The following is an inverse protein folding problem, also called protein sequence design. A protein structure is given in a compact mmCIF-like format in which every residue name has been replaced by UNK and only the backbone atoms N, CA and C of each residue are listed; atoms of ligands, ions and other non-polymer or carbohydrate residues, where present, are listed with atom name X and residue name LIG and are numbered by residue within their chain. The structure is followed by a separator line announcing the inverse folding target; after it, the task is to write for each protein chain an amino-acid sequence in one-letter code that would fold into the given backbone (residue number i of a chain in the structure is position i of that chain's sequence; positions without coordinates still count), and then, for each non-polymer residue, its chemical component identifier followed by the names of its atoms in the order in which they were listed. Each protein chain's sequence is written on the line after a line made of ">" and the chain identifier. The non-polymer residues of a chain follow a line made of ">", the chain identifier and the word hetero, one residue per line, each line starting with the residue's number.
data_IF_001685870139
#
_entry.id   IF_001685870139
#
_cell.length_a   1.000
_cell.length_b   1.000
_cell.length_c   1.000
_cell.angle_alpha   90.00
_cell.angle_beta   90.00
_cell.angle_gamma   90.00
#
_symmetry.space_group_name_H-M   'P 1'
#
loop_
_entity.id
_entity.type
_entity.pdbx_description
1 polymer ?
#
# COMPACT_ATOMS: atom_id res chain seq x y z
N UNK A 1 -5.42 3.13 29.73
CA UNK A 1 -4.35 3.29 28.99
C UNK A 1 -4.83 2.13 28.54
N UNK A 2 -5.28 1.53 27.47
CA UNK A 2 -6.08 0.76 26.65
C UNK A 2 -4.56 -0.23 25.81
N UNK A 3 -4.68 -1.24 26.48
CA UNK A 3 -3.36 -1.83 25.94
C UNK A 3 -3.56 -2.72 24.19
N UNK A 4 -2.15 -2.30 23.66
CA UNK A 4 -1.91 -2.35 22.81
C UNK A 4 -2.14 -4.25 22.44
N UNK A 5 -3.09 -4.37 21.65
CA UNK A 5 -2.98 -5.93 21.22
C UNK A 5 -1.53 -6.29 20.02
N UNK A 6 -0.47 -6.26 21.18
CA UNK A 6 0.75 -6.52 20.64
C UNK A 6 0.41 -7.94 20.05
N UNK A 7 0.88 -8.34 18.46
CA UNK A 7 1.06 -9.67 17.66
C UNK A 7 2.64 -10.10 18.51
N UNK A 8 2.44 -10.35 19.42
CA UNK A 8 3.51 -11.15 19.84
C UNK A 8 4.09 -12.84 19.18
N UNK A 9 4.16 -12.63 17.77
CA UNK A 9 4.13 -13.85 17.17
C UNK A 9 4.77 -14.04 15.78
N UNK A 10 6.26 -13.99 15.92
CA UNK A 10 7.39 -14.24 14.58
C UNK A 10 8.40 -15.15 15.46
N UNK A 11 8.24 -16.45 15.18
CA UNK A 11 9.69 -16.69 15.42
C UNK A 11 10.64 -16.75 15.33
N UNK A 12 11.13 -16.19 13.98
CA UNK A 12 12.14 -16.17 13.08
C UNK A 12 12.06 -14.60 12.69
N UNK A 13 13.14 -13.74 12.64
CA UNK A 13 13.41 -12.92 11.65
C UNK A 13 13.23 -12.82 9.89
N UNK A 14 14.01 -14.02 9.74
CA UNK A 14 13.66 -14.38 8.45
C UNK A 14 13.48 -15.96 7.87
N UNK A 15 13.62 -15.96 6.71
CA UNK A 15 12.92 -17.10 6.33
C UNK A 15 14.12 -18.23 6.67
N UNK A 16 13.99 -19.48 7.29
CA UNK A 16 14.83 -20.67 7.48
C UNK A 16 14.50 -21.80 6.38
N UNK A 17 13.52 -21.90 5.81
CA UNK A 17 12.99 -22.94 5.16
C UNK A 17 13.31 -22.74 3.71
N UNK A 18 13.30 -23.03 2.57
CA UNK A 18 12.71 -22.49 1.13
C UNK A 18 11.48 -22.00 0.97
N UNK A 19 10.24 -22.75 1.49
CA UNK A 19 9.14 -22.14 1.67
C UNK A 19 8.82 -21.10 1.69
N UNK A 20 9.30 -20.88 2.83
CA UNK A 20 9.91 -19.41 3.84
C UNK A 20 10.22 -18.37 2.98
N UNK A 21 11.56 -18.80 2.17
CA UNK A 21 12.26 -17.56 1.49
C UNK A 21 11.57 -17.46 0.00
N UNK A 22 10.58 -18.36 -0.45
CA UNK A 22 9.45 -18.06 -1.60
C UNK A 22 8.79 -17.41 -1.00
N UNK A 23 7.76 -17.45 -0.10
CA UNK A 23 6.73 -16.15 0.83
C UNK A 23 7.64 -15.06 0.50
N UNK A 24 8.94 -15.21 1.36
CA UNK A 24 9.49 -13.53 1.49
C UNK A 24 9.72 -12.74 -0.33
N UNK A 25 10.31 -13.72 -1.11
CA UNK A 25 10.61 -12.94 -2.29
C UNK A 25 9.21 -13.00 -3.21
N UNK A 26 8.29 -13.67 -2.91
CA UNK A 26 6.67 -13.19 -3.03
C UNK A 26 6.05 -11.56 -2.94
N UNK A 27 6.66 -11.35 -1.47
CA UNK A 27 6.26 -10.42 -0.47
C UNK A 27 7.39 -9.41 -0.81
N UNK A 28 8.76 -9.54 -1.28
CA UNK A 28 9.33 -8.45 -1.20
C UNK A 28 8.61 -7.86 -2.76
N UNK A 29 8.44 -8.82 -3.74
CA UNK A 29 8.33 -8.50 -4.65
C UNK A 29 7.24 -7.68 -5.23
N UNK A 30 6.11 -8.30 -4.46
CA UNK A 30 4.68 -7.49 -3.98
C UNK A 30 4.95 -5.67 -3.61
N UNK A 31 6.28 -5.89 -3.13
CA UNK A 31 6.71 -4.31 -1.97
C UNK A 31 7.17 -3.19 -3.49
N UNK A 32 7.74 -4.34 -4.20
CA UNK A 32 8.66 -3.46 -4.92
C UNK A 32 7.64 -2.91 -6.15
N UNK A 33 6.24 -3.72 -6.80
CA UNK A 33 5.54 -2.93 -7.27
C UNK A 33 4.42 -2.29 -6.62
N UNK A 34 4.33 -2.28 -5.21
CA UNK A 34 3.53 -1.23 -4.76
C UNK A 34 4.37 0.16 -4.50
N UNK A 35 5.80 0.21 -4.82
CA UNK A 35 6.51 1.32 -4.00
C UNK A 35 6.53 1.94 -5.65
N UNK A 36 6.34 1.20 -6.80
CA UNK A 36 6.31 1.81 -8.14
C UNK A 36 5.19 2.82 -8.05
N UNK A 37 4.34 2.04 -7.73
CA UNK A 37 2.68 2.88 -8.24
C UNK A 37 2.63 3.63 -6.79
N UNK A 38 3.23 3.60 -6.02
CA UNK A 38 2.92 5.02 -4.83
C UNK A 38 3.80 6.14 -5.99
N UNK A 39 5.47 5.91 -6.17
CA UNK A 39 5.81 7.00 -6.77
C UNK A 39 5.24 7.49 -8.05
N UNK A 40 4.48 6.53 -8.89
CA UNK A 40 3.89 6.96 -10.07
C UNK A 40 2.47 8.11 -10.07
N UNK A 41 2.01 7.83 -8.53
CA UNK A 41 1.17 8.53 -7.81
C UNK A 41 1.86 10.09 -7.06
N UNK A 42 2.54 9.98 -6.80
CA UNK A 42 3.64 11.26 -6.30
C UNK A 42 3.75 12.27 -7.21
N UNK A 43 4.76 11.63 -8.30
CA UNK A 43 5.04 11.83 -10.16
C UNK A 43 3.50 12.77 -11.01
N UNK A 44 2.74 11.70 -10.63
CA UNK A 44 1.73 12.68 -11.41
C UNK A 44 0.97 13.12 -10.30
N UNK A 45 1.02 13.67 -9.06
CA UNK A 45 0.36 14.69 -8.51
C UNK A 45 1.65 15.86 -8.51
N UNK A 46 3.11 15.71 -8.77
CA UNK A 46 4.10 16.97 -8.62
C UNK A 46 3.67 17.98 -10.25
N UNK A 47 3.02 16.28 -11.23
CA UNK A 47 2.94 17.38 -12.48
C UNK A 47 1.84 17.84 -13.25
N UNK A 48 1.19 17.29 -12.34
CA UNK A 48 -0.74 17.85 -12.54
C UNK A 48 -1.43 18.34 -11.57
N UNK A 49 -0.87 17.88 -10.34
CA UNK A 49 -1.67 18.77 -9.33
C UNK A 49 -3.02 18.13 -9.09
N UNK A 50 -3.59 18.76 -8.01
CA UNK A 50 -5.20 18.11 -7.56
C UNK A 50 -6.13 17.94 -8.92
N UNK A 51 -6.35 19.69 -9.38
CA UNK A 51 -7.70 19.72 -10.77
C UNK A 51 -7.23 18.57 -11.76
N UNK A 52 -5.86 18.51 -12.10
CA UNK A 52 -5.85 17.72 -13.37
C UNK A 52 -5.38 16.54 -13.30
N UNK A 53 -5.03 15.67 -12.19
CA UNK A 53 -4.60 14.77 -11.79
C UNK A 53 -6.30 14.46 -12.22
N UNK A 54 -7.64 14.40 -11.20
CA UNK A 54 -8.47 13.78 -11.34
C UNK A 54 -8.99 13.35 -12.85
N UNK A 55 -8.66 14.75 -13.72
CA UNK A 55 -8.91 14.79 -15.63
C UNK A 55 -8.11 13.71 -16.48
N UNK A 56 -6.72 13.16 -15.90
CA UNK A 56 -5.64 12.58 -16.80
C UNK A 56 -5.79 11.08 -16.18
N UNK A 57 -6.57 10.92 -15.31
CA UNK A 57 -6.43 9.32 -14.86
C UNK A 57 -7.31 8.72 -16.01
N UNK A 58 -6.24 7.64 -16.31
CA UNK A 58 -6.57 6.63 -17.13
C UNK A 58 -6.93 5.00 -16.46
N UNK A 59 -7.08 4.17 -15.98
CA UNK A 59 -8.48 3.77 -15.94
C UNK A 59 -9.70 4.78 -15.25
N UNK A 60 -10.14 5.13 -15.52
CA UNK A 60 -11.20 6.20 -14.58
C UNK A 60 -10.84 5.88 -13.05
N UNK A 61 -11.01 7.24 -12.24
CA UNK A 61 -10.94 7.14 -10.59
C UNK A 61 -11.66 6.31 -10.14
N UNK A 62 -13.04 5.62 -10.53
CA UNK A 62 -13.49 4.95 -9.90
C UNK A 62 -13.40 3.26 -10.02
N UNK A 63 -12.68 3.26 -10.94
CA UNK A 63 -12.29 1.36 -11.55
C UNK A 63 -10.78 1.68 -10.43
N UNK A 64 -10.09 2.28 -10.45
CA UNK A 64 -8.78 2.41 -9.76
C UNK A 64 -9.08 1.96 -8.19
N UNK A 65 -10.02 2.99 -7.99
CA UNK A 65 -10.92 2.63 -6.52
C UNK A 65 -10.77 1.87 -5.92
N UNK A 66 -12.19 0.64 -7.13
CA UNK A 66 -12.70 -0.40 -7.23
C UNK A 66 -11.23 -1.47 -6.84
N UNK A 67 -10.21 -1.77 -7.99
CA UNK A 67 -9.54 -2.80 -8.23
C UNK A 67 -8.21 -2.32 -6.98
N UNK A 68 -8.11 -1.26 -6.04
CA UNK A 68 -7.48 -1.13 -5.14
C UNK A 68 -8.12 -1.74 -4.00
N UNK A 69 -9.44 -1.58 -4.19
CA UNK A 69 -9.92 -2.33 -2.81
C UNK A 69 -9.92 -4.13 -2.84
N UNK A 70 -10.50 -4.62 -4.22
CA UNK A 70 -9.75 -5.84 -4.15
C UNK A 70 -8.49 -6.30 -3.29
N UNK A 71 -7.24 -5.44 -3.85
CA UNK A 71 -5.66 -5.59 -3.99
C UNK A 71 -5.84 -5.06 -2.72
N UNK A 72 -6.19 -4.40 -1.71
CA UNK A 72 -6.45 -4.38 -0.27
C UNK A 72 -6.79 -5.57 0.62
N UNK A 73 -8.02 -6.23 -0.23
CA UNK A 73 -8.79 -7.35 0.83
C UNK A 73 -7.64 -8.60 0.17
N UNK A 74 -7.16 -8.59 -0.45
CA UNK A 74 -6.47 -9.71 -1.15
C UNK A 74 -4.75 -10.08 -0.01
N UNK A 75 -4.29 -8.67 0.06
CA UNK A 75 -2.98 -8.04 0.89
C UNK A 75 -3.47 -8.61 2.60
N UNK A 76 -5.03 -8.24 2.98
CA UNK A 76 -5.41 -8.28 3.94
C UNK A 76 -5.46 -9.32 4.45
N UNK A 77 -5.53 -10.42 3.41
CA UNK A 77 -5.96 -12.30 3.68
C UNK A 77 -4.14 -13.03 3.49
N UNK A 78 -3.19 -11.93 2.93
CA UNK A 78 -1.91 -12.35 3.24
C UNK A 78 -1.07 -12.28 3.87
N UNK A 79 -1.03 -11.23 4.66
CA UNK A 79 -0.75 -10.50 6.08
C UNK A 79 -0.97 -11.42 7.40
N UNK A 80 -2.31 -11.89 7.07
CA UNK A 80 -2.66 -12.77 8.24
C UNK A 80 -2.12 -14.41 7.91
N UNK A 81 -1.64 -14.60 7.23
CA UNK A 81 -1.11 -16.25 6.66
C UNK A 81 -0.18 -16.64 7.65
N UNK A 82 -0.50 -18.08 8.32
CA UNK A 82 0.76 -18.03 9.10
C UNK A 82 2.02 -18.78 8.73
N UNK A 83 3.32 -18.91 9.21
CA UNK A 83 4.15 -19.22 8.89
C UNK A 83 5.20 -18.40 7.68
N UNK A 84 4.52 -16.88 7.80
CA UNK A 84 5.12 -15.69 7.04
C UNK A 84 6.49 -15.69 8.45
N UNK A 85 7.41 -15.19 8.13
CA UNK A 85 8.93 -14.32 9.00
C UNK A 85 8.20 -13.07 9.44
N UNK A 86 8.94 -12.84 9.91
CA UNK A 86 9.02 -11.21 10.61
C UNK A 86 9.24 -10.23 9.19
N UNK A 87 10.42 -10.25 8.04
CA UNK A 87 10.47 -9.93 7.03
C UNK A 87 9.34 -9.78 5.84
N UNK A 88 9.07 -10.98 5.58
CA UNK A 88 7.73 -11.29 4.73
C UNK A 88 6.07 -10.13 4.90
N UNK A 89 6.78 -10.69 6.53
CA UNK A 89 4.72 -9.79 7.15
C UNK A 89 4.55 -8.48 7.24
N UNK A 90 6.51 -8.00 7.39
CA UNK A 90 6.58 -6.19 7.36
C UNK A 90 6.01 -6.01 6.18
N UNK A 91 6.52 -6.63 5.16
CA UNK A 91 6.73 -6.14 3.16
C UNK A 91 4.93 -6.12 2.70
N UNK A 92 4.62 -7.77 2.90
CA UNK A 92 3.43 -7.19 3.11
C UNK A 92 2.16 -6.33 3.78
N UNK A 93 2.46 -5.67 5.09
CA UNK A 93 1.89 -4.75 5.95
C UNK A 93 2.24 -3.30 5.45
N UNK A 94 3.62 -3.15 4.99
CA UNK A 94 4.15 -2.10 3.89
C UNK A 94 2.94 -2.08 2.93
N UNK A 95 2.90 -2.88 1.48
CA UNK A 95 1.73 -3.31 0.59
C UNK A 95 0.46 -2.40 1.11
N UNK A 96 0.03 -3.18 2.35
CA UNK A 96 -1.34 -3.01 2.89
C UNK A 96 -1.56 -1.69 2.83
N UNK A 97 -0.69 -0.93 3.67
CA UNK A 97 -0.85 0.42 4.18
C UNK A 97 -0.64 1.40 3.21
N UNK A 98 0.29 1.10 2.17
CA UNK A 98 0.18 1.73 0.78
C UNK A 98 -0.62 2.08 -0.08
N UNK A 99 -1.55 0.53 -0.20
CA UNK A 99 -2.16 0.69 -1.12
C UNK A 99 -3.20 1.18 -0.62
N UNK A 100 -3.93 1.23 0.60
CA UNK A 100 -4.87 2.04 1.38
C UNK A 100 -4.66 3.34 1.29
N UNK A 101 -3.83 3.98 1.16
CA UNK A 101 -3.46 5.49 1.28
C UNK A 101 -3.48 5.92 -0.48
N UNK A 102 -3.26 4.93 -1.40
CA UNK A 102 -3.40 5.29 -2.97
C UNK A 102 -5.11 5.25 -3.37
N UNK A 103 -5.61 4.26 -2.39
CA UNK A 103 -7.11 3.95 -2.79
C UNK A 103 -7.85 5.05 -2.22
N UNK A 104 -7.55 5.85 -0.74
CA UNK A 104 -8.15 6.97 -0.65
C UNK A 104 -7.94 8.35 -1.25
N UNK A 105 -6.10 8.45 -1.81
CA UNK A 105 -6.00 9.71 -2.66
C UNK A 105 -6.94 9.43 -3.78
N UNK A 106 -7.04 8.43 -4.57
CA UNK A 106 -8.45 8.34 -5.82
C UNK A 106 -9.56 8.40 -5.22
N UNK A 107 -10.13 8.03 -3.67
CA UNK A 107 -11.34 8.13 -3.62
C UNK A 107 -11.75 9.98 -3.29
N UNK A 108 -10.44 10.32 -2.36
CA UNK A 108 -10.67 11.72 -2.66
C UNK A 108 -10.74 12.87 -3.51
N UNK A 109 -9.61 12.18 -5.14
CA UNK A 109 -10.16 12.61 -5.79
C UNK A 109 -11.77 12.82 -6.66
N UNK A 110 -12.34 11.80 -6.50
CA UNK A 110 -13.91 11.49 -6.86
C UNK A 110 -14.87 11.79 -5.67
N UNK A 111 -14.44 12.42 -4.52
CA UNK A 111 -15.53 13.01 -3.63
C UNK A 111 -14.97 14.96 -3.52
N UNK A 112 -14.25 14.92 -4.48
CA UNK A 112 -13.51 16.66 -4.55
C UNK A 112 -13.09 16.76 -2.91
N UNK A 113 -12.33 15.49 -2.27
CA UNK A 113 -11.80 16.48 -1.02
C UNK A 113 -11.08 16.62 -1.66
N UNK A 114 -10.02 17.49 -1.51
CA UNK A 114 -8.75 18.15 -1.41
C UNK A 114 -7.57 18.36 -0.57
N UNK A 115 -8.24 17.87 1.09
CA UNK A 115 -7.59 18.23 2.77
C UNK A 115 -7.19 16.65 2.56
N UNK A 116 -8.07 15.60 2.05
CA UNK A 116 -7.83 14.57 2.23
C UNK A 116 -6.96 14.04 1.40
N UNK A 117 -7.05 14.32 0.09
CA UNK A 117 -5.94 14.46 -1.34
C UNK A 117 -4.81 14.61 -0.54
N UNK A 118 -4.56 16.18 -0.05
CA UNK A 118 -3.35 16.38 0.41
C UNK A 118 -2.94 15.58 1.33
N UNK A 119 -3.57 14.78 2.12
CA UNK A 119 -3.08 14.54 3.46
C UNK A 119 -2.75 12.71 2.75
N UNK A 120 -3.36 11.82 1.96
CA UNK A 120 -2.86 10.94 1.31
C UNK A 120 -1.51 11.23 0.72
N UNK A 121 -1.08 12.10 0.04
CA UNK A 121 -0.09 12.83 -0.62
C UNK A 121 1.12 12.45 0.25
N UNK A 122 0.80 13.24 1.72
CA UNK A 122 1.58 13.65 2.59
C UNK A 122 2.42 12.33 3.11
N UNK A 123 1.35 11.22 3.46
CA UNK A 123 1.52 10.19 3.97
C UNK A 123 2.23 9.23 3.10
N UNK A 124 1.83 9.18 1.66
CA UNK A 124 2.74 8.64 0.70
C UNK A 124 3.93 8.94 0.22
N UNK A 125 4.22 10.41 0.32
CA UNK A 125 5.77 10.96 0.38
C UNK A 125 6.32 10.34 1.63
N UNK A 126 5.83 10.09 3.00
CA UNK A 126 6.39 10.16 4.34
C UNK A 126 7.07 8.59 4.14
N UNK A 127 6.15 7.12 3.05
CA UNK A 127 6.56 6.38 3.09
C UNK A 127 7.52 5.70 1.99
N UNK A 128 7.43 6.35 1.38
CA UNK A 128 8.34 6.50 -0.25
C UNK A 128 8.75 7.83 -0.52
N UNK A 129 10.01 7.81 0.23
CA UNK A 129 11.16 9.38 0.17
C UNK A 129 11.68 9.17 -1.42
N UNK A 130 11.49 9.65 -2.28
CA UNK A 130 11.55 9.88 -3.46
C UNK A 130 13.09 10.21 -3.26
#
# INVERSE_FOLDING_TARGET
>A
MRGMNGYDGFDVAEAQTTEEREKEAVAAGLWQDVVRATNDCIEAHNLLGYVRFEQMTNPSIAEMALQLAAIEGALNGLVNNPGLSFAAWKDLSNCNQNVHWIRRLFLSLKNKDKDEYDTCIRNLKAQCPL
#
